data_IF_341954125276
#
_entry.id   IF_341954125276
#
_cell.length_a   1.000
_cell.length_b   1.000
_cell.length_c   1.000
_cell.angle_alpha   90.00
_cell.angle_beta   90.00
_cell.angle_gamma   90.00
#
_symmetry.space_group_name_H-M   'P 1'
#
loop_
_entity.id
_entity.type
_entity.pdbx_description
1 polymer ?
#
# COMPACT_ATOMS: atom_id res chain seq x y z
N UNK A 1 -6.32 16.45 8.24
CA UNK A 1 -5.96 15.57 8.01
C UNK A 1 -7.25 14.90 7.66
N UNK A 2 -7.38 13.96 6.66
CA UNK A 2 -8.40 12.93 6.24
C UNK A 2 -7.88 11.71 6.78
N UNK A 3 -8.60 11.58 8.02
CA UNK A 3 -8.83 10.00 8.56
C UNK A 3 -10.26 9.37 7.90
N UNK A 4 -9.27 8.31 6.81
CA UNK A 4 -10.02 7.10 6.24
C UNK A 4 -10.67 6.27 7.30
N UNK A 5 -11.68 6.44 7.06
CA UNK A 5 -12.40 4.91 8.59
C UNK A 5 -12.60 3.99 7.32
N UNK A 6 -12.40 2.48 8.00
CA UNK A 6 -12.65 1.43 6.97
C UNK A 6 -11.42 0.24 7.35
N UNK A 7 -11.69 -0.91 7.45
CA UNK A 7 -10.64 -1.96 7.13
C UNK A 7 -9.58 -1.74 6.18
N UNK A 8 -9.74 -0.86 4.92
CA UNK A 8 -8.84 -0.61 3.69
C UNK A 8 -8.47 0.60 3.59
N UNK A 9 -7.80 1.15 2.41
CA UNK A 9 -7.41 2.79 2.33
C UNK A 9 -7.24 2.44 0.69
N UNK A 10 -7.76 3.15 -0.21
CA UNK A 10 -7.23 3.15 -1.68
C UNK A 10 -6.53 4.61 -1.63
N UNK A 11 -5.55 4.24 -2.20
CA UNK A 11 -4.32 5.38 -2.59
C UNK A 11 -4.71 5.39 -4.10
N UNK A 12 -4.18 6.77 -4.42
CA UNK A 12 -4.34 7.50 -5.81
C UNK A 12 -2.71 8.04 -6.38
N UNK A 13 -1.85 7.31 -7.18
CA UNK A 13 -0.23 8.38 -7.72
C UNK A 13 -1.33 9.70 -7.79
N UNK A 14 -0.72 10.46 -7.52
CA UNK A 14 -0.35 11.89 -8.19
C UNK A 14 -0.51 12.03 -10.09
N UNK A 15 0.55 10.99 -10.18
CA UNK A 15 0.95 11.54 -11.76
C UNK A 15 0.83 10.06 -12.32
N UNK A 16 1.10 9.01 -11.85
CA UNK A 16 0.72 7.42 -12.72
C UNK A 16 -0.35 7.13 -12.56
N UNK A 17 -1.18 7.07 -13.68
CA UNK A 17 -2.46 6.50 -13.43
C UNK A 17 -2.55 4.81 -12.44
N UNK A 18 -3.87 4.46 -12.45
CA UNK A 18 -3.92 3.33 -11.27
C UNK A 18 -4.47 3.77 -9.51
N UNK A 19 -4.88 2.77 -8.96
CA UNK A 19 -5.04 3.00 -7.69
C UNK A 19 -4.90 1.47 -7.18
N UNK A 20 -3.86 2.01 -5.38
CA UNK A 20 -3.32 0.61 -4.73
C UNK A 20 -4.70 0.84 -3.44
N UNK A 21 -4.56 -0.72 -3.11
CA UNK A 21 -5.41 -1.12 -1.70
C UNK A 21 -4.50 -1.39 -0.81
N UNK A 22 -4.60 -1.06 0.35
CA UNK A 22 -4.03 -1.13 1.27
C UNK A 22 -4.19 -1.56 2.45
N UNK A 23 -4.47 -2.37 3.10
CA UNK A 23 -5.08 -2.69 4.58
C UNK A 23 -4.92 -1.93 5.24
N UNK A 24 -6.01 -1.36 6.42
CA UNK A 24 -5.78 -0.96 7.23
C UNK A 24 -6.09 -0.86 8.43
N UNK A 25 -5.05 -1.82 9.26
CA UNK A 25 -5.16 -2.50 10.39
C UNK A 25 -3.72 -2.63 10.93
N UNK A 26 -3.91 -1.52 12.20
CA UNK A 26 -2.84 -1.21 12.83
C UNK A 26 -2.24 -2.35 13.75
N UNK A 27 -0.99 -2.49 14.20
CA UNK A 27 -0.57 -3.57 14.90
C UNK A 27 -0.84 -4.81 13.95
N UNK A 28 -0.99 -5.31 13.23
CA UNK A 28 -1.51 -6.40 12.46
C UNK A 28 -0.19 -6.18 11.05
N UNK A 29 0.88 -7.51 11.20
CA UNK A 29 1.57 -7.52 9.95
C UNK A 29 1.05 -8.28 9.02
N UNK A 30 1.17 -7.03 7.56
CA UNK A 30 0.94 -7.59 6.40
C UNK A 30 1.36 -8.94 6.09
N UNK A 31 0.71 -10.08 5.66
CA UNK A 31 1.47 -11.29 5.10
C UNK A 31 1.96 -10.99 3.76
N UNK A 32 2.56 -12.00 3.59
CA UNK A 32 3.80 -11.97 2.29
C UNK A 32 3.04 -11.76 1.19
N UNK A 33 2.10 -12.14 0.52
CA UNK A 33 1.78 -12.49 -0.17
C UNK A 33 0.94 -11.03 -0.67
N UNK A 34 0.21 -10.56 -0.14
CA UNK A 34 -0.47 -9.26 -0.11
C UNK A 34 0.41 -8.45 0.17
N UNK A 35 1.54 -8.35 0.70
CA UNK A 35 2.49 -7.23 0.58
C UNK A 35 2.74 -7.58 -0.88
N UNK A 36 3.23 -8.19 -1.42
CA UNK A 36 3.89 -8.47 -2.95
C UNK A 36 3.11 -8.13 -3.71
N UNK A 37 1.15 -8.53 -3.78
CA UNK A 37 0.51 -7.78 -4.52
C UNK A 37 0.42 -5.96 -4.37
N UNK A 38 0.55 -5.90 -3.03
CA UNK A 38 0.32 -4.41 -3.35
C UNK A 38 1.47 -3.29 -3.77
N UNK A 39 2.92 -3.93 -3.52
CA UNK A 39 4.02 -4.08 -4.35
C UNK A 39 3.63 -3.63 -6.11
N UNK A 40 2.95 -4.92 -6.22
CA UNK A 40 2.82 -5.03 -7.62
C UNK A 40 1.92 -4.11 -8.27
N UNK A 41 0.78 -3.77 -7.31
CA UNK A 41 -0.05 -2.76 -7.76
C UNK A 41 0.33 -1.02 -7.96
N UNK A 42 1.62 -0.98 -6.80
CA UNK A 42 2.20 0.29 -6.66
C UNK A 42 3.33 0.69 -7.88
N UNK A 43 3.56 -0.85 -8.19
CA UNK A 43 4.90 -1.10 -9.38
C UNK A 43 6.37 -0.19 -9.28
N UNK A 44 6.87 -1.27 -7.36
CA UNK A 44 7.78 -0.46 -6.87
C UNK A 44 8.30 -1.99 -6.60
N UNK A 45 9.47 -2.34 -6.33
CA UNK A 45 9.99 -3.68 -5.67
C UNK A 45 10.29 -3.22 -4.21
N UNK A 46 11.04 -4.55 -3.75
CA UNK A 46 11.34 -4.62 -2.07
C UNK A 46 12.29 -3.74 -1.51
N UNK A 47 13.44 -3.78 -2.28
CA UNK A 47 13.95 -2.90 -2.32
C UNK A 47 13.82 -1.45 -2.21
N UNK A 48 13.38 -1.25 -3.09
CA UNK A 48 12.91 0.30 -2.85
C UNK A 48 11.83 0.99 -2.05
N UNK A 49 10.81 -0.08 -1.37
CA UNK A 49 10.09 -0.19 -0.41
C UNK A 49 11.42 0.15 0.98
N UNK A 50 12.04 -0.44 1.03
CA UNK A 50 13.31 -0.43 2.28
C UNK A 50 13.80 0.96 2.47
N UNK A 51 14.23 1.54 0.89
CA UNK A 51 15.03 2.39 1.11
C UNK A 51 13.72 3.84 1.83
N UNK A 52 12.29 3.69 1.34
CA UNK A 52 11.31 4.42 2.15
C UNK A 52 11.15 4.79 3.82
N UNK A 53 11.41 3.85 4.02
CA UNK A 53 11.51 3.59 5.65
C UNK A 53 12.67 4.66 6.85
#
# INVERSE_FOLDING_TARGET
MHRQHGSHIVLKHPVKGGRVVVANHPGVTVKPGILQGILGDAGISVDELRELL
#
